data_IF_847206494910
#
_entry.id   IF_847206494910
#
_cell.length_a   1.000
_cell.length_b   1.000
_cell.length_c   1.000
_cell.angle_alpha   90.00
_cell.angle_beta   90.00
_cell.angle_gamma   90.00
#
_symmetry.space_group_name_H-M   'P 1'
#
loop_
_entity.id
_entity.type
_entity.pdbx_description
1 polymer ?
#
# COMPACT_ATOMS: atom_id res chain seq x y z
N UNK A 1 9.39 -5.42 11.81
CA UNK A 1 8.59 -6.80 12.01
C UNK A 1 7.80 -6.59 10.89
N UNK A 2 7.19 -7.06 10.08
CA UNK A 2 5.95 -7.40 8.99
C UNK A 2 5.11 -8.44 9.15
N UNK A 3 3.76 -7.72 8.57
CA UNK A 3 2.73 -8.87 9.18
C UNK A 3 1.47 -8.29 8.01
N UNK A 4 2.10 -9.27 7.17
CA UNK A 4 1.03 -9.36 5.76
C UNK A 4 -0.40 -9.34 6.46
N UNK A 5 -0.96 -8.28 5.78
CA UNK A 5 -2.41 -7.56 5.85
C UNK A 5 -3.09 -8.46 4.72
N UNK A 6 -2.77 -8.27 3.55
CA UNK A 6 -3.44 -8.78 2.35
C UNK A 6 -2.82 -8.54 1.15
N UNK A 7 -3.96 -8.19 -0.13
CA UNK A 7 -3.23 -7.42 -1.10
C UNK A 7 -3.64 -6.50 -1.65
N UNK A 8 -3.67 -5.62 -2.73
CA UNK A 8 -4.86 -4.53 -3.15
C UNK A 8 -4.21 -4.56 -5.01
N UNK A 9 -5.18 -4.21 -5.40
CA UNK A 9 -4.65 -3.61 -6.87
C UNK A 9 -4.85 -2.26 -7.37
N UNK A 10 -4.02 -1.43 -7.62
CA UNK A 10 -4.27 -0.35 -7.94
C UNK A 10 -3.92 0.20 -9.53
N UNK A 11 -4.55 0.78 -10.49
CA UNK A 11 -3.90 0.94 -11.66
C UNK A 11 -3.31 -0.47 -12.41
N UNK A 12 -4.06 -1.85 -12.20
CA UNK A 12 -3.36 -2.69 -12.77
C UNK A 12 -2.54 -3.39 -12.01
N UNK A 13 -2.12 -2.99 -10.92
CA UNK A 13 -0.75 -3.58 -10.29
C UNK A 13 -1.22 -4.02 -9.36
N UNK A 14 -0.68 -5.28 -8.70
CA UNK A 14 -0.81 -5.83 -7.80
C UNK A 14 0.15 -5.64 -6.40
N UNK A 15 -0.39 -5.03 -5.46
CA UNK A 15 0.63 -5.05 -3.85
C UNK A 15 0.54 -5.83 -3.10
N UNK A 16 1.31 -5.98 -2.64
CA UNK A 16 1.24 -6.79 -1.42
C UNK A 16 1.23 -5.92 0.03
N UNK A 17 0.16 -5.96 0.95
CA UNK A 17 0.43 -4.72 1.67
C UNK A 17 0.71 -5.62 3.13
N UNK A 18 1.71 -4.70 3.96
CA UNK A 18 1.99 -5.26 5.22
C UNK A 18 2.04 -4.35 6.35
N UNK A 19 1.57 -4.15 7.35
CA UNK A 19 2.25 -3.91 8.92
C UNK A 19 3.31 -4.10 9.28
N UNK A 20 3.96 -3.07 9.51
CA UNK A 20 5.41 -3.26 10.22
C UNK A 20 5.28 -2.19 11.71
N UNK A 21 5.14 -3.06 12.78
CA UNK A 21 5.37 -2.70 13.81
C UNK A 21 6.49 -1.52 14.30
N UNK A 22 7.50 -1.84 14.18
CA UNK A 22 8.84 -1.44 14.31
C UNK A 22 8.44 0.03 13.99
N UNK A 23 8.14 0.44 12.61
CA UNK A 23 7.60 1.69 12.06
C UNK A 23 6.45 1.97 12.37
N UNK A 24 5.57 1.09 12.61
CA UNK A 24 4.30 1.66 13.16
C UNK A 24 3.49 2.44 12.15
N UNK A 25 3.70 1.38 10.84
CA UNK A 25 3.07 2.07 10.23
C UNK A 25 2.63 0.79 8.80
N UNK A 26 2.74 1.08 7.67
CA UNK A 26 2.14 0.14 6.62
C UNK A 26 3.19 0.36 5.26
N UNK A 27 3.20 -0.46 4.99
CA UNK A 27 4.14 -0.60 3.60
C UNK A 27 3.76 -1.66 2.57
N UNK A 28 3.73 -0.95 1.05
CA UNK A 28 3.17 -1.91 -0.15
C UNK A 28 4.29 -2.40 -0.82
N UNK A 29 4.18 -3.48 -1.17
CA UNK A 29 5.34 -4.29 -2.41
C UNK A 29 4.85 -4.34 -3.91
N UNK A 30 5.55 -3.59 -4.46
CA UNK A 30 4.92 -4.14 -6.10
C UNK A 30 5.19 -5.47 -6.47
N UNK A 31 4.50 -6.11 -6.70
CA UNK A 31 4.47 -7.77 -6.82
C UNK A 31 5.17 -8.15 -8.24
N UNK A 32 5.12 -7.24 -9.19
CA UNK A 32 5.74 -7.43 -10.18
C UNK A 32 7.52 -6.77 -10.50
N UNK A 33 7.47 -6.05 -9.35
CA UNK A 33 9.06 -5.79 -9.72
C UNK A 33 9.81 -5.76 -8.31
N UNK A 34 8.94 -5.53 -7.31
CA UNK A 34 9.44 -5.66 -5.57
C UNK A 34 9.80 -5.02 -4.95
N UNK A 35 9.48 -3.73 -5.88
CA UNK A 35 9.72 -2.27 -5.21
C UNK A 35 8.68 -2.17 -3.94
N UNK A 36 9.32 -1.52 -2.79
CA UNK A 36 8.63 -1.34 -1.77
C UNK A 36 8.73 0.31 -1.32
N UNK A 37 7.93 0.50 -0.93
CA UNK A 37 7.29 1.58 -0.42
C UNK A 37 6.79 2.15 0.91
N UNK A 38 6.71 2.69 2.05
CA UNK A 38 6.06 3.23 2.69
C UNK A 38 4.53 4.03 2.30
N UNK A 39 3.70 3.39 2.73
CA UNK A 39 2.49 4.19 2.00
C UNK A 39 1.97 4.72 3.30
N UNK A 40 1.94 4.31 4.41
CA UNK A 40 1.16 4.89 5.81
C UNK A 40 2.39 5.08 6.75
N UNK A 41 2.52 6.35 7.35
CA UNK A 41 3.72 6.41 8.43
C UNK A 41 3.69 6.42 9.53
N UNK A 42 2.40 6.34 10.12
CA UNK A 42 2.12 6.31 11.61
C UNK A 42 0.45 5.52 11.73
N UNK A 43 0.30 5.04 12.11
CA UNK A 43 -0.97 3.80 11.90
C UNK A 43 -1.07 3.21 11.01
N UNK A 44 -2.30 2.25 11.26
CA UNK A 44 -2.87 1.37 9.95
C UNK A 44 -3.74 1.40 10.00
N UNK A 45 -4.34 1.46 8.36
CA UNK A 45 -5.41 1.39 8.10
C UNK A 45 -5.90 0.34 7.57
N UNK A 46 -7.45 -0.19 7.89
CA UNK A 46 -8.23 -0.80 7.41
C UNK A 46 -8.77 -1.18 6.73
N UNK A 47 -9.29 -0.33 5.59
CA UNK A 47 -10.64 -0.03 4.67
C UNK A 47 -9.24 0.45 3.13
N UNK A 48 -10.02 -0.68 2.77
CA UNK A 48 -9.42 -1.08 1.38
C UNK A 48 -8.87 0.44 0.45
N UNK A 49 -10.91 1.23 0.34
CA UNK A 49 -10.28 2.24 -0.16
C UNK A 49 -9.24 3.17 0.49
N UNK A 50 -8.74 3.29 1.60
CA UNK A 50 -7.78 4.18 2.15
C UNK A 50 -6.50 3.68 1.68
N UNK A 51 -6.33 2.04 1.66
CA UNK A 51 -4.57 1.60 1.36
C UNK A 51 -4.50 1.78 -0.13
N UNK A 52 -5.68 1.86 -0.82
CA UNK A 52 -5.35 2.35 -2.37
C UNK A 52 -4.90 3.50 -2.46
N UNK A 53 -5.47 4.75 -1.81
CA UNK A 53 -5.18 5.91 -2.22
C UNK A 53 -3.70 6.18 -1.37
N UNK A 54 -3.08 5.69 -0.30
CA UNK A 54 -1.74 5.60 -0.09
C UNK A 54 -1.08 4.74 -1.05
N UNK A 55 -1.46 3.85 -1.45
CA UNK A 55 -0.34 3.10 -2.46
C UNK A 55 -0.54 4.11 -3.76
N UNK A 56 -1.47 4.30 -4.35
CA UNK A 56 -1.47 5.47 -5.40
C UNK A 56 -0.21 6.48 -5.41
N UNK A 57 -0.54 6.99 -4.05
CA UNK A 57 0.12 8.46 -3.62
C UNK A 57 1.60 8.13 -3.57
N UNK A 58 2.09 6.75 -3.19
CA UNK A 58 3.65 6.60 -2.95
C UNK A 58 4.05 6.49 -3.96
N UNK A 59 3.55 5.40 -4.61
CA UNK A 59 3.64 5.11 -5.92
C UNK A 59 3.81 6.04 -7.56
N UNK A 60 3.08 6.85 -6.97
CA UNK A 60 3.09 8.16 -7.94
C UNK A 60 1.86 7.60 -9.21
N UNK A 61 1.30 6.52 -8.46
CA UNK A 61 0.14 6.39 -9.71
C UNK A 61 -1.57 6.78 -9.80
N UNK A 62 -1.96 6.20 -11.10
CA UNK A 62 -3.49 7.47 -10.67
C UNK A 62 -4.40 6.84 -9.73
N UNK A 63 -5.78 7.50 -9.55
CA UNK A 63 -6.79 7.25 -8.26
C UNK A 63 -7.67 6.48 -9.40
N UNK A 64 -8.05 5.28 -8.78
CA UNK A 64 -9.30 4.94 -9.76
C UNK A 64 -10.24 5.67 -9.84
N UNK A 65 -10.30 6.67 -8.93
CA UNK A 65 -11.20 7.65 -9.64
C UNK A 65 -10.71 8.65 -10.55
N UNK A 66 -11.08 8.97 -11.45
CA UNK A 66 -10.91 10.01 -12.20
C UNK A 66 -11.13 11.24 -12.16
N UNK A 67 -11.49 11.83 -11.85
CA UNK A 67 -11.82 13.04 -12.44
C UNK A 67 -12.11 12.67 -12.12
#
# INVERSE_FOLDING_TARGET
MKYAKGTTTVAGINFAIFADITLRGMIAVNEATGEEKIIIRSGYATKDLTIRKAVANAFSLPTFRTK
#
